data_IF_916180885763
#
_entry.id   IF_916180885763
#
_cell.length_a   1.000
_cell.length_b   1.000
_cell.length_c   1.000
_cell.angle_alpha   90.00
_cell.angle_beta   90.00
_cell.angle_gamma   90.00
#
_symmetry.space_group_name_H-M   'P 1'
#
loop_
_entity.id
_entity.type
_entity.pdbx_description
1 polymer ?
#
# COMPACT_ATOMS: atom_id res chain seq x y z
N UNK A 1 0.80 -20.90 -14.52
CA UNK A 1 -0.06 -20.59 -13.07
C UNK A 1 1.30 -19.59 -12.63
N UNK A 2 -0.17 -18.11 -12.53
CA UNK A 2 1.13 -16.95 -11.56
C UNK A 2 0.69 -17.77 -9.80
N UNK A 3 1.88 -16.95 -8.61
CA UNK A 3 2.28 -16.98 -8.09
C UNK A 3 2.53 -15.62 -7.30
N UNK A 4 1.68 -15.30 -5.79
CA UNK A 4 2.51 -14.34 -5.40
C UNK A 4 3.50 -14.57 -4.82
N UNK A 5 5.17 -13.84 -5.34
CA UNK A 5 5.94 -14.35 -4.50
C UNK A 5 6.80 -14.05 -3.55
N UNK A 6 6.26 -12.85 -3.38
CA UNK A 6 6.06 -11.78 -2.04
C UNK A 6 5.00 -10.75 -1.65
N UNK A 7 5.24 -10.25 -0.43
CA UNK A 7 4.36 -8.81 -0.19
C UNK A 7 5.13 -7.97 0.62
N UNK A 8 5.13 -6.44 0.62
CA UNK A 8 5.60 -5.39 0.79
C UNK A 8 4.46 -4.58 1.55
N UNK A 9 4.75 -3.72 2.45
CA UNK A 9 3.95 -2.77 3.16
C UNK A 9 5.13 -1.96 3.55
N UNK A 10 4.46 0.01 3.34
CA UNK A 10 5.71 0.85 3.51
C UNK A 10 4.50 1.67 3.66
N UNK A 11 4.80 2.97 4.69
CA UNK A 11 4.36 4.28 4.71
C UNK A 11 4.21 5.03 3.42
N UNK A 12 3.77 5.82 3.24
CA UNK A 12 3.38 6.80 2.43
C UNK A 12 3.56 8.37 2.42
N UNK A 13 3.58 8.52 4.13
CA UNK A 13 3.97 10.01 3.97
C UNK A 13 4.37 10.97 3.21
N UNK A 14 4.11 12.03 2.47
CA UNK A 14 4.67 13.39 1.94
C UNK A 14 6.16 13.22 2.52
N UNK A 15 6.54 13.64 3.96
CA UNK A 15 7.56 13.98 4.28
C UNK A 15 8.53 13.07 4.27
N UNK A 16 8.54 11.56 3.99
CA UNK A 16 9.57 10.63 3.50
C UNK A 16 10.27 11.45 2.06
N UNK A 17 9.79 11.28 1.20
CA UNK A 17 10.38 12.50 0.31
C UNK A 17 10.22 14.29 0.24
N UNK A 18 9.32 14.76 0.59
CA UNK A 18 9.24 15.74 0.31
C UNK A 18 9.85 17.04 1.40
N UNK A 19 10.01 16.63 2.64
CA UNK A 19 11.23 17.31 3.86
C UNK A 19 11.50 16.16 4.63
N UNK A 20 12.68 14.90 4.06
CA UNK A 20 13.25 13.76 5.07
C UNK A 20 13.98 14.48 5.86
N UNK A 21 14.69 15.72 5.35
CA UNK A 21 15.68 16.51 6.41
C UNK A 21 14.97 17.11 7.85
N UNK A 22 14.12 17.37 7.89
CA UNK A 22 13.08 17.05 9.15
C UNK A 22 13.11 16.17 10.58
N UNK A 23 13.06 14.89 9.68
CA UNK A 23 13.14 14.02 10.77
C UNK A 23 14.15 13.79 11.14
N UNK A 24 14.69 13.36 12.66
CA UNK A 24 15.85 12.63 12.97
C UNK A 24 16.65 12.19 12.68
N UNK A 25 17.96 12.90 12.06
CA UNK A 25 19.11 11.73 11.14
C UNK A 25 18.92 10.10 11.25
N UNK A 26 18.83 9.53 13.02
CA UNK A 26 18.73 8.34 13.13
C UNK A 26 17.86 7.75 12.78
N UNK A 27 16.06 8.15 12.60
CA UNK A 27 14.99 7.68 12.09
C UNK A 27 15.19 7.81 10.74
N UNK A 28 15.40 9.05 10.28
CA UNK A 28 15.59 8.69 8.59
C UNK A 28 16.47 7.83 8.12
N UNK A 29 17.52 7.36 8.33
CA UNK A 29 18.58 6.12 8.20
C UNK A 29 18.04 5.16 7.93
N UNK A 30 17.12 4.58 9.39
CA UNK A 30 16.76 3.41 9.52
C UNK A 30 15.47 3.41 8.57
N UNK A 31 14.50 4.44 8.32
CA UNK A 31 13.62 3.93 7.24
C UNK A 31 14.25 4.16 5.52
N UNK A 32 15.01 4.94 5.44
CA UNK A 32 15.63 4.55 4.23
C UNK A 32 16.37 3.32 4.18
N UNK A 33 17.29 2.80 5.11
CA UNK A 33 17.74 1.66 4.77
C UNK A 33 16.88 0.66 4.96
N UNK A 34 15.42 0.52 5.45
CA UNK A 34 14.28 0.00 4.76
C UNK A 34 13.84 -0.06 3.76
N UNK A 35 13.77 0.63 3.40
CA UNK A 35 12.79 1.09 1.80
C UNK A 35 14.59 -0.07 0.58
N UNK A 36 15.49 0.59 0.99
CA UNK A 36 16.24 -0.32 0.42
C UNK A 36 16.64 -1.96 0.57
N UNK A 37 16.19 -2.32 1.39
CA UNK A 37 16.55 -3.63 1.83
C UNK A 37 14.93 -4.05 0.96
N UNK A 38 13.84 -3.47 1.00
CA UNK A 38 12.58 -3.84 0.64
C UNK A 38 12.65 -3.93 -1.16
N UNK A 39 13.80 -3.02 -1.33
CA UNK A 39 13.79 -2.65 -2.88
C UNK A 39 14.58 -3.89 -3.10
N UNK A 40 15.70 -4.33 -2.52
CA UNK A 40 16.89 -5.33 -2.90
C UNK A 40 15.94 -6.73 -2.68
N UNK A 41 14.90 -6.81 -2.21
CA UNK A 41 14.04 -8.16 -1.92
C UNK A 41 13.56 -8.21 -2.98
N UNK A 42 12.47 -7.40 -3.47
CA UNK A 42 11.50 -7.12 -4.91
C UNK A 42 12.50 -7.39 -5.77
N UNK A 43 13.78 -6.69 -5.97
CA UNK A 43 14.67 -7.37 -7.46
C UNK A 43 15.10 -8.36 -7.44
N UNK A 44 15.48 -8.64 -6.26
CA UNK A 44 15.64 -10.64 -6.19
C UNK A 44 14.78 -11.80 -6.35
N UNK A 45 13.03 -10.85 -6.39
CA UNK A 45 12.20 -11.85 -6.68
C UNK A 45 11.86 -12.03 -8.10
N UNK A 46 12.04 -10.50 -8.48
CA UNK A 46 12.53 -10.50 -10.18
C UNK A 46 10.93 -11.34 -10.76
N UNK A 47 9.85 -9.82 -9.96
CA UNK A 47 8.88 -9.89 -10.13
C UNK A 47 8.06 -9.47 -11.50
N UNK A 48 7.07 -10.19 -13.05
CA UNK A 48 6.76 -9.67 -13.55
C UNK A 48 5.61 -8.66 -13.53
N UNK A 49 5.19 -8.66 -12.55
CA UNK A 49 4.27 -6.97 -12.08
C UNK A 49 4.24 -6.98 -10.78
N UNK A 50 3.38 -5.92 -10.29
CA UNK A 50 3.54 -6.22 -9.00
C UNK A 50 1.93 -5.12 -8.91
N UNK A 51 1.24 -5.64 -7.76
CA UNK A 51 0.00 -5.58 -7.43
C UNK A 51 0.02 -4.19 -6.46
N UNK A 52 -0.27 -2.84 -6.49
CA UNK A 52 0.25 -1.78 -5.68
C UNK A 52 -1.12 -1.60 -5.02
N UNK A 53 -1.28 -1.62 -3.89
CA UNK A 53 -2.93 -1.53 -2.55
C UNK A 53 -2.87 -0.32 -2.29
N UNK A 54 -3.51 0.58 -2.35
CA UNK A 54 -3.32 2.01 -1.66
C UNK A 54 -4.73 2.62 -1.18
N UNK A 55 -4.48 3.54 -0.44
CA UNK A 55 -5.65 4.56 -0.29
C UNK A 55 -5.35 5.55 -1.91
N UNK A 56 -6.40 7.01 -2.06
CA UNK A 56 -6.16 7.59 -2.33
C UNK A 56 -6.80 9.11 -1.57
N UNK A 57 -6.12 9.91 -1.88
CA UNK A 57 -6.36 11.24 -1.25
C UNK A 57 -7.39 12.47 -1.78
N UNK A 58 -8.56 12.12 -2.44
CA UNK A 58 -9.47 12.54 -3.50
C UNK A 58 -9.14 13.27 -4.90
N UNK A 59 -8.02 12.31 -5.22
CA UNK A 59 -7.87 12.82 -6.43
C UNK A 59 -8.31 12.39 -7.77
N UNK A 60 -8.79 11.08 -7.36
CA UNK A 60 -9.19 10.54 -8.29
C UNK A 60 -10.92 10.49 -8.46
N UNK A 61 -11.48 10.15 -7.06
CA UNK A 61 -12.60 9.86 -6.47
C UNK A 61 -12.97 11.02 -5.36
N UNK A 62 -14.28 10.92 -4.91
CA UNK A 62 -14.96 12.01 -4.30
C UNK A 62 -15.39 11.95 -3.34
N UNK A 63 -16.47 12.06 -2.32
CA UNK A 63 -17.74 12.03 -1.47
C UNK A 63 -18.28 11.65 -2.08
N UNK A 64 -18.74 12.10 -2.97
CA UNK A 64 -19.99 11.17 -4.03
C UNK A 64 -20.13 10.21 -4.71
N UNK A 65 -18.06 9.80 -4.67
CA UNK A 65 -18.05 8.35 -5.37
C UNK A 65 -17.07 7.54 -4.93
N UNK A 66 -17.07 7.40 -3.74
CA UNK A 66 -15.88 6.68 -3.05
C UNK A 66 -16.29 5.04 -2.63
N UNK A 67 -15.54 4.46 -3.87
CA UNK A 67 -15.60 3.06 -3.77
C UNK A 67 -15.32 2.38 -2.68
N UNK A 68 -15.38 1.14 -1.81
CA UNK A 68 -14.70 0.66 -0.86
C UNK A 68 -13.68 -0.54 -1.18
N UNK A 69 -13.63 -0.61 -2.47
CA UNK A 69 -12.22 -1.07 -3.80
C UNK A 69 -12.62 -0.60 -4.86
N UNK A 70 -11.63 -0.46 -5.68
CA UNK A 70 -10.96 0.44 -6.84
C UNK A 70 -10.25 -0.48 -8.04
N UNK A 71 -9.93 -1.21 -8.68
CA UNK A 71 -8.90 -1.87 -9.25
C UNK A 71 -8.98 -1.33 -10.96
N UNK A 72 -7.59 -0.91 -11.02
CA UNK A 72 -7.22 0.10 -12.38
C UNK A 72 -6.78 -1.05 -13.31
N UNK A 73 -7.08 -0.44 -14.31
CA UNK A 73 -6.67 -1.67 -15.71
C UNK A 73 -6.20 -1.07 -16.92
N UNK A 74 -5.44 0.72 -17.05
CA UNK A 74 -4.68 0.78 -18.12
C UNK A 74 -3.23 0.53 -17.63
N UNK A 75 -2.39 0.44 -19.13
CA UNK A 75 -1.35 0.27 -19.86
C UNK A 75 -0.06 1.21 -19.04
N UNK A 76 -0.51 2.12 -18.87
CA UNK A 76 0.14 3.59 -17.87
C UNK A 76 -0.69 4.44 -16.85
N UNK A 77 0.17 5.51 -15.80
CA UNK A 77 -0.61 5.81 -14.66
C UNK A 77 0.52 6.90 -14.32
N UNK A 78 -0.08 8.59 -14.95
CA UNK A 78 0.72 9.72 -14.40
C UNK A 78 0.66 9.79 -13.02
N UNK A 79 2.08 10.14 -12.49
CA UNK A 79 2.62 10.20 -10.86
C UNK A 79 3.70 10.91 -10.83
N UNK A 80 3.94 12.06 -10.14
CA UNK A 80 2.66 12.50 -9.24
C UNK A 80 1.86 13.40 -10.06
N UNK A 81 0.59 13.54 -9.57
CA UNK A 81 -0.82 14.14 -10.97
C UNK A 81 -0.49 15.39 -10.97
N UNK A 82 0.23 16.17 -10.65
CA UNK A 82 0.63 17.71 -10.88
C UNK A 82 1.58 18.11 -10.80
N UNK A 83 1.85 19.45 -10.98
CA UNK A 83 3.77 19.78 -11.15
C UNK A 83 3.69 20.36 -9.60
N UNK A 84 2.90 20.94 -8.73
CA UNK A 84 2.78 20.96 -7.41
C UNK A 84 2.41 19.96 -6.75
N UNK A 85 2.29 18.95 -7.05
CA UNK A 85 2.42 18.06 -6.08
C UNK A 85 3.92 17.37 -6.15
N UNK A 86 4.08 16.95 -7.61
CA UNK A 86 5.78 16.94 -7.98
C UNK A 86 6.69 17.77 -7.04
N UNK A 87 6.61 18.79 -7.00
CA UNK A 87 7.80 19.92 -5.98
C UNK A 87 7.16 19.53 -3.93
N UNK A 88 6.31 19.30 -4.12
CA UNK A 88 5.80 19.00 -2.74
C UNK A 88 6.37 18.15 -2.24
N UNK A 89 6.43 16.61 -3.52
CA UNK A 89 6.93 15.52 -2.81
C UNK A 89 8.13 15.21 -3.39
N UNK A 90 9.09 16.31 -3.85
CA UNK A 90 10.51 16.67 -4.39
C UNK A 90 10.29 15.03 -5.66
N UNK A 91 9.46 14.46 -5.96
CA UNK A 91 9.37 13.49 -7.22
C UNK A 91 9.12 13.94 -8.64
N UNK A 92 9.99 13.37 -9.49
CA UNK A 92 9.64 13.68 -10.81
C UNK A 92 8.48 12.90 -11.45
N UNK A 93 7.89 13.68 -11.88
CA UNK A 93 6.56 13.80 -13.06
C UNK A 93 6.80 12.30 -13.83
N UNK A 94 6.32 11.49 -13.53
CA UNK A 94 6.73 10.78 -15.37
C UNK A 94 5.23 9.32 -15.31
N UNK A 95 5.52 9.07 -16.34
CA UNK A 95 4.77 7.56 -16.34
C UNK A 95 5.34 6.11 -16.00
N UNK A 96 4.14 5.75 -15.02
CA UNK A 96 4.47 4.59 -14.34
C UNK A 96 3.98 3.25 -15.80
N UNK A 97 4.33 2.55 -15.73
CA UNK A 97 4.15 1.29 -16.60
C UNK A 97 2.61 0.04 -15.88
N UNK A 98 2.01 0.28 -16.44
CA UNK A 98 0.64 -0.78 -15.85
C UNK A 98 0.52 -2.42 -16.42
N UNK A 99 -0.08 -2.58 -16.03
CA UNK A 99 -0.37 -4.19 -16.69
C UNK A 99 -2.21 -4.47 -16.64
N UNK A 100 -2.77 -3.43 -17.77
CA UNK A 100 -3.55 -3.30 -17.77
C UNK A 100 -4.83 -4.86 -17.70
N UNK A 101 -3.80 -5.80 -18.79
CA UNK A 101 -4.12 -7.10 -18.87
C UNK A 101 -4.32 -7.74 -17.25
N UNK A 102 -3.56 -7.87 -16.82
CA UNK A 102 -3.79 -8.67 -15.59
C UNK A 102 -4.82 -8.19 -14.34
N UNK A 103 -4.94 -6.51 -14.72
CA UNK A 103 -5.99 -5.73 -13.78
C UNK A 103 -7.18 -5.98 -14.14
N UNK A 104 -7.38 -6.04 -15.60
CA UNK A 104 -9.04 -6.92 -15.89
C UNK A 104 -9.32 -7.97 -15.61
N UNK A 105 -8.08 -8.72 -15.86
CA UNK A 105 -8.12 -9.87 -14.70
C UNK A 105 -8.96 -10.24 -13.35
N UNK A 106 -8.25 -9.69 -12.49
CA UNK A 106 -8.41 -9.46 -11.50
C UNK A 106 -9.85 -9.04 -11.01
N UNK A 107 -10.36 -8.20 -12.27
CA UNK A 107 -11.42 -7.30 -11.37
C UNK A 107 -12.46 -8.40 -12.20
N UNK A 108 -12.79 -8.73 -13.38
CA UNK A 108 -13.32 -9.95 -13.55
C UNK A 108 -13.61 -11.16 -12.09
N UNK A 109 -12.49 -11.65 -12.47
CA UNK A 109 -12.07 -12.41 -10.96
C UNK A 109 -13.00 -12.55 -9.97
N UNK A 110 -12.53 -10.90 -9.23
CA UNK A 110 -13.76 -10.40 -8.37
C UNK A 110 -15.18 -10.37 -8.27
N UNK A 111 -15.61 -10.10 -9.52
CA UNK A 111 -17.03 -9.73 -9.90
C UNK A 111 -17.64 -11.57 -9.71
N UNK A 112 -16.75 -12.07 -10.00
CA UNK A 112 -17.00 -13.74 -10.15
C UNK A 112 -16.95 -14.40 -8.81
N UNK A 113 -16.44 -13.86 -7.93
CA UNK A 113 -16.32 -14.16 -6.49
C UNK A 113 -16.73 -13.48 -5.02
N UNK A 114 -18.11 -12.98 -5.45
CA UNK A 114 -18.37 -11.63 -4.76
C UNK A 114 -17.43 -10.64 -4.18
N UNK A 115 -16.54 -10.31 -4.30
CA UNK A 115 -16.42 -8.97 -4.76
C UNK A 115 -17.08 -7.96 -6.15
N UNK A 116 -17.24 -6.63 -5.40
CA UNK A 116 -17.65 -5.80 -6.42
C UNK A 116 -16.65 -4.44 -5.98
N UNK A 117 -15.61 -4.84 -6.69
CA UNK A 117 -15.09 -3.46 -7.20
C UNK A 117 -15.32 -2.92 -8.11
N UNK A 118 -15.02 -1.34 -7.97
CA UNK A 118 -15.34 -0.47 -8.74
C UNK A 118 -13.86 -0.81 -10.09
N UNK A 119 -14.65 -0.71 -11.22
CA UNK A 119 -13.59 -0.69 -12.70
C UNK A 119 -12.87 0.48 -12.87
N UNK A 120 -11.72 1.02 -12.73
CA UNK A 120 -10.86 2.09 -13.50
C UNK A 120 -10.40 2.14 -14.56
N UNK A 121 -10.98 2.07 -15.73
CA UNK A 121 -10.33 2.19 -16.97
C UNK A 121 -9.56 2.63 -17.58
N UNK A 122 -9.72 4.18 -16.99
CA UNK A 122 -9.03 5.56 -17.90
C UNK A 122 -7.96 5.24 -16.55
N UNK A 123 -7.19 6.52 -16.88
CA UNK A 123 -6.02 6.89 -16.23
C UNK A 123 -6.59 7.23 -14.72
N UNK A 124 -5.85 6.54 -13.21
CA UNK A 124 -5.31 6.52 -12.27
C UNK A 124 -4.27 7.55 -11.72
N UNK A 125 -4.39 8.87 -11.71
CA UNK A 125 -3.50 9.73 -11.21
C UNK A 125 -2.78 9.27 -9.62
N UNK A 126 -1.75 9.29 -9.68
CA UNK A 126 -1.03 8.97 -8.50
C UNK A 126 -1.14 10.41 -7.58
N UNK A 127 -0.94 10.18 -6.57
CA UNK A 127 -0.49 11.15 -5.71
C UNK A 127 0.52 10.93 -4.69
N UNK A 128 0.99 10.82 -3.11
CA UNK A 128 1.72 10.25 -2.48
C UNK A 128 1.40 8.90 -2.45
N UNK A 129 0.74 8.71 -2.38
CA UNK A 129 0.05 7.37 -2.17
C UNK A 129 0.73 6.34 -3.26
N UNK A 130 1.30 6.22 -4.43
CA UNK A 130 1.84 5.10 -5.01
C UNK A 130 3.41 6.37 -5.38
N UNK A 131 2.96 7.41 -5.38
CA UNK A 131 4.75 8.14 -6.00
C UNK A 131 6.04 8.43 -4.43
N UNK A 132 5.44 8.09 -2.94
CA UNK A 132 6.23 8.62 -2.11
C UNK A 132 7.28 6.69 -2.14
N UNK A 133 6.55 5.86 -1.94
CA UNK A 133 7.35 4.47 -1.74
C UNK A 133 7.92 4.32 -3.03
N UNK A 134 7.14 4.32 -4.07
CA UNK A 134 7.45 3.50 -5.71
C UNK A 134 9.10 4.47 -5.64
N UNK A 135 9.00 5.92 -5.34
CA UNK A 135 10.02 6.48 -5.78
C UNK A 135 11.64 5.93 -4.79
N UNK A 136 11.34 5.06 -3.86
CA UNK A 136 12.21 4.18 -3.56
C UNK A 136 12.09 2.74 -3.28
N UNK A 137 11.16 2.02 -3.57
CA UNK A 137 10.97 0.71 -4.05
C UNK A 137 11.35 -0.01 -5.57
N UNK A 138 11.03 1.22 -6.09
CA UNK A 138 11.29 0.94 -8.00
C UNK A 138 11.33 2.17 -8.43
N UNK A 139 12.26 3.16 -8.32
CA UNK A 139 12.85 4.41 -8.76
C UNK A 139 12.93 4.43 -9.90
N UNK A 140 13.15 3.39 -10.87
CA UNK A 140 13.08 3.26 -12.26
C UNK A 140 11.85 2.85 -13.07
N UNK A 141 10.97 2.53 -11.70
CA UNK A 141 9.89 2.00 -12.70
C UNK A 141 9.56 1.07 -13.78
N UNK A 142 10.14 0.01 -13.22
CA UNK A 142 10.60 -1.25 -13.92
C UNK A 142 9.93 -2.52 -13.90
N UNK A 143 9.34 -2.17 -13.34
CA UNK A 143 7.78 -3.42 -13.00
C UNK A 143 6.81 -2.92 -13.17
N UNK A 144 5.59 -3.85 -14.33
CA UNK A 144 4.58 -2.95 -14.73
C UNK A 144 3.32 -3.18 -13.44
N UNK A 145 2.56 -1.73 -12.98
CA UNK A 145 1.89 -1.72 -11.90
C UNK A 145 0.57 -2.59 -12.35
N UNK A 146 -0.26 -2.99 -11.21
CA UNK A 146 -1.69 -3.08 -10.88
C UNK A 146 -2.25 -1.95 -10.09
N UNK A 147 -2.87 -0.84 -9.75
CA UNK A 147 -3.20 0.05 -8.83
C UNK A 147 -4.28 -0.62 -8.53
N UNK A 148 -4.79 -0.63 -7.38
CA UNK A 148 -5.74 -0.89 -6.59
C UNK A 148 -6.05 0.19 -4.93
N UNK A 149 -7.27 0.35 -5.27
CA UNK A 149 -7.71 1.29 -4.06
C UNK A 149 -8.40 0.70 -3.69
N UNK A 150 -8.14 1.18 -1.84
CA UNK A 150 -8.79 0.69 -0.91
C UNK A 150 -9.60 1.73 -0.28
N UNK A 151 -10.68 1.92 0.26
CA UNK A 151 -11.22 3.01 0.76
C UNK A 151 -10.50 2.95 2.41
N UNK A 152 -9.76 4.18 2.77
CA UNK A 152 -9.20 4.11 3.69
C UNK A 152 -9.69 5.95 4.68
N UNK A 153 -10.28 6.78 4.23
CA UNK A 153 -10.11 8.34 3.69
C UNK A 153 -11.74 8.33 4.36
N UNK A 154 -12.66 7.83 3.83
CA UNK A 154 -14.23 8.27 4.71
C UNK A 154 -15.03 7.03 4.64
N UNK A 155 -15.93 7.06 6.04
CA UNK A 155 -16.58 5.85 6.03
C UNK A 155 -17.89 6.41 5.32
N UNK A 156 -18.39 5.05 5.17
CA UNK A 156 -18.04 3.59 5.55
C UNK A 156 -17.03 3.11 5.16
N UNK A 157 -15.94 2.11 5.91
CA UNK A 157 -14.84 1.99 5.15
C UNK A 157 -15.16 0.30 5.41
N UNK A 158 -14.40 -0.83 3.85
CA UNK A 158 -14.48 -1.83 4.47
C UNK A 158 -14.05 -2.16 5.62
N UNK A 159 -14.23 -3.20 6.26
CA UNK A 159 -13.83 -3.76 7.17
C UNK A 159 -12.35 -4.72 7.56
N UNK A 160 -11.87 -4.68 8.14
CA UNK A 160 -10.33 -5.20 8.13
C UNK A 160 -10.50 -6.65 8.18
N UNK A 161 -11.47 -7.69 8.55
CA UNK A 161 -11.79 -8.74 7.86
C UNK A 161 -12.78 -8.80 6.30
N UNK A 162 -12.73 -7.76 5.76
CA UNK A 162 -12.82 -8.35 3.99
C UNK A 162 -12.02 -7.13 3.23
N UNK A 163 -11.07 -6.61 4.06
CA UNK A 163 -9.91 -6.45 3.45
C UNK A 163 -8.74 -6.93 3.72
N UNK A 164 -8.48 -8.49 4.45
CA UNK A 164 -8.06 -9.09 4.53
C UNK A 164 -8.38 -10.77 3.40
N UNK A 165 -9.96 -10.88 3.07
CA UNK A 165 -10.55 -11.92 2.59
C UNK A 165 -10.25 -11.25 0.27
N UNK A 166 -10.50 -10.06 0.93
CA UNK A 166 -10.02 -9.07 -0.72
C UNK A 166 -8.85 -9.52 -0.62
N UNK A 167 -7.76 -9.62 -0.26
CA UNK A 167 -6.36 -10.00 -0.22
C UNK A 167 -6.18 -11.85 -0.65
N UNK A 168 -6.93 -12.37 -0.23
CA UNK A 168 -7.28 -13.52 -0.31
C UNK A 168 -7.95 -13.69 -1.51
N UNK A 169 -8.77 -13.33 -2.17
CA UNK A 169 -9.25 -13.23 -3.55
C UNK A 169 -8.41 -12.79 -4.64
N UNK A 170 -7.72 -11.60 -4.04
CA UNK A 170 -5.89 -11.39 -5.30
C UNK A 170 -5.09 -12.57 -5.45
N UNK A 171 -4.93 -13.20 -4.21
CA UNK A 171 -3.60 -14.51 -4.40
C UNK A 171 -4.71 -15.36 -5.40
N UNK A 172 -6.19 -15.71 -5.28
CA UNK A 172 -6.53 -16.95 -6.09
C UNK A 172 -6.65 -16.24 -7.42
N UNK A 173 -6.92 -14.98 -7.78
CA UNK A 173 -7.09 -14.39 -8.80
C UNK A 173 -5.71 -14.35 -9.76
N UNK A 174 -4.60 -14.10 -9.01
CA UNK A 174 -3.31 -14.12 -9.64
C UNK A 174 -2.90 -16.34 -10.23
N UNK A 175 -3.15 -16.68 -9.19
CA UNK A 175 -3.26 -18.20 -9.57
C UNK A 175 -4.08 -18.96 -10.35
N UNK A 176 -5.21 -17.89 -10.91
CA UNK A 176 -6.14 -18.43 -11.62
C UNK A 176 -5.82 -18.07 -13.13
N UNK A 177 -4.43 -17.51 -13.57
CA UNK A 177 -4.31 -17.08 -14.74
C UNK A 177 -2.54 -17.56 -14.68
N UNK A 178 -2.59 -17.41 -16.36
CA UNK A 178 -1.12 -17.93 -16.85
C UNK A 178 -0.12 -16.72 -17.63
N UNK A 179 -0.49 -15.18 -17.86
CA UNK A 179 0.24 -14.03 -18.26
C UNK A 179 1.16 -13.74 -17.54
N UNK A 180 1.48 -13.85 -16.43
CA UNK A 180 2.22 -13.64 -15.54
C UNK A 180 2.59 -14.69 -14.75
N UNK A 181 4.02 -15.29 -14.05
CA UNK A 181 4.55 -15.88 -13.34
C UNK A 181 4.43 -15.73 -12.12
N UNK A 182 5.35 -14.42 -11.72
CA UNK A 182 5.54 -13.65 -10.50
C UNK A 182 4.90 -12.53 -10.12
N UNK A 183 4.27 -12.50 -8.75
CA UNK A 183 3.89 -11.43 -8.80
C UNK A 183 3.94 -10.43 -7.20
N UNK A 184 4.40 -9.35 -7.09
CA UNK A 184 4.54 -9.06 -5.61
C UNK A 184 3.81 -8.17 -5.33
N UNK A 185 2.81 -8.02 -4.14
CA UNK A 185 1.91 -6.95 -3.61
C UNK A 185 2.61 -5.93 -2.55
N UNK A 186 2.20 -4.48 -3.02
CA UNK A 186 2.82 -4.01 -1.84
C UNK A 186 1.09 -3.21 -1.49
N UNK A 187 1.40 -2.88 -0.27
CA UNK A 187 0.31 -2.29 0.40
C UNK A 187 1.04 -1.01 0.77
N UNK A 188 0.51 0.07 0.52
CA UNK A 188 1.10 1.81 1.32
C UNK A 188 -0.43 2.21 2.06
N UNK A 189 0.36 3.27 3.06
CA UNK A 189 0.00 3.69 3.66
C UNK A 189 -0.11 3.65 5.10
N UNK A 190 -0.52 4.38 6.10
CA UNK A 190 -0.46 4.46 7.37
C UNK A 190 1.01 4.55 8.29
N UNK A 191 1.27 4.41 9.48
CA UNK A 191 0.05 3.94 9.92
C UNK A 191 -0.46 4.87 10.71
N UNK A 192 -0.45 5.22 12.43
CA UNK A 192 -0.86 5.92 13.13
C UNK A 192 -1.09 7.50 12.68
N UNK A 193 -1.48 8.05 12.61
CA UNK A 193 -1.68 9.63 12.13
C UNK A 193 -2.92 10.42 11.99
N UNK A 194 -3.05 11.86 11.84
CA UNK A 194 -4.22 12.77 12.03
C UNK A 194 -4.23 13.53 10.45
N UNK A 195 -5.16 13.64 9.96
CA UNK A 195 -5.15 14.20 8.72
C UNK A 195 -5.93 15.12 9.00
N UNK A 196 -5.83 16.61 9.08
CA UNK A 196 -6.27 17.51 8.74
C UNK A 196 -7.20 18.10 10.31
N UNK A 197 -6.51 17.54 10.95
CA UNK A 197 -7.22 17.77 12.93
C UNK A 197 -5.80 18.08 13.53
N UNK A 198 -6.23 19.20 14.33
CA UNK A 198 -5.61 19.05 15.22
C UNK A 198 -4.75 18.73 16.09
N UNK A 199 -4.78 17.57 15.93
CA UNK A 199 -4.18 16.32 16.10
C UNK A 199 -2.36 16.05 15.91
N UNK A 200 -2.76 16.51 14.10
CA UNK A 200 -1.52 16.44 12.87
C UNK A 200 -0.16 16.14 13.54
N UNK A 201 0.54 15.73 13.20
CA UNK A 201 1.67 15.72 13.73
C UNK A 201 1.44 14.54 15.45
N UNK A 202 0.71 14.25 16.12
CA UNK A 202 0.89 13.16 16.56
C UNK A 202 0.96 11.56 15.93
N UNK A 203 1.57 10.79 17.00
CA UNK A 203 1.76 9.59 16.42
C UNK A 203 0.86 8.54 17.45
N UNK A 204 0.44 7.50 17.87
CA UNK A 204 0.26 6.61 18.62
C UNK A 204 0.75 5.70 18.33
N UNK A 205 2.21 5.53 18.96
CA UNK A 205 3.06 3.84 19.16
C UNK A 205 2.54 3.05 19.42
N UNK A 206 1.45 3.20 20.55
CA UNK A 206 0.56 1.55 21.46
C UNK A 206 0.19 0.99 20.42
N UNK A 207 -0.89 1.63 19.36
CA UNK A 207 -1.64 1.34 18.40
C UNK A 207 -0.52 0.43 17.10
N UNK A 208 0.60 1.86 16.74
CA UNK A 208 1.48 1.02 16.02
C UNK A 208 2.62 -0.46 16.03
N UNK A 209 2.34 -0.26 17.30
CA UNK A 209 3.31 -1.31 18.07
C UNK A 209 2.58 -2.63 18.14
N UNK A 210 0.66 -2.32 18.54
CA UNK A 210 0.29 -3.87 18.31
C UNK A 210 0.04 -3.77 17.11
N UNK A 211 -0.33 -2.95 16.06
CA UNK A 211 -0.32 -3.50 14.64
C UNK A 211 0.62 -4.09 14.05
N UNK A 212 1.63 -4.05 14.22
CA UNK A 212 3.65 -4.40 13.86
C UNK A 212 3.09 -6.15 14.88
N UNK A 213 3.11 -5.93 15.70
CA UNK A 213 2.62 -7.31 16.86
C UNK A 213 1.72 -8.19 15.48
N UNK A 214 0.79 -7.79 15.15
CA UNK A 214 0.26 -8.62 14.52
C UNK A 214 -0.12 -9.33 13.29
N UNK A 215 0.65 -8.10 12.64
CA UNK A 215 1.38 -8.70 11.15
C UNK A 215 2.35 -9.67 10.98
N UNK A 216 3.59 -9.03 12.27
CA UNK A 216 4.17 -9.89 12.15
C UNK A 216 4.03 -12.08 12.79
N UNK A 217 3.08 -11.66 13.35
CA UNK A 217 2.16 -12.67 14.25
C UNK A 217 1.97 -14.03 12.96
N UNK A 218 1.37 -13.47 11.56
CA UNK A 218 1.03 -13.90 10.22
C UNK A 218 -0.04 -14.63 10.69
N UNK A 219 -0.97 -14.25 12.02
CA UNK A 219 -2.40 -14.98 12.39
C UNK A 219 -3.50 -13.82 12.07
N UNK A 220 -4.49 -14.54 10.63
CA UNK A 220 -5.29 -14.07 9.98
C UNK A 220 -6.32 -13.12 10.62
N UNK A 221 -6.84 -14.05 12.18
CA UNK A 221 -7.51 -13.92 13.06
C UNK A 221 -7.23 -12.51 13.94
N UNK A 222 -6.20 -11.83 14.26
CA UNK A 222 -5.54 -10.87 14.95
C UNK A 222 -5.69 -9.69 13.92
N UNK A 223 -5.77 -9.80 12.65
CA UNK A 223 -5.58 -8.74 11.45
C UNK A 223 -7.17 -8.38 11.13
N UNK A 224 -7.95 -9.71 11.03
CA UNK A 224 -9.28 -9.34 10.93
C UNK A 224 -10.26 -8.71 11.70
N UNK A 225 -9.33 -8.93 13.06
CA UNK A 225 -10.29 -8.66 13.99
C UNK A 225 -10.73 -7.41 14.77
N UNK A 226 -9.56 -6.20 13.74
CA UNK A 226 -9.87 -4.75 14.44
C UNK A 226 -10.85 -3.99 13.83
N UNK A 227 -12.01 -3.44 15.00
CA UNK A 227 -12.95 -2.62 14.73
C UNK A 227 -12.48 -1.42 14.12
N UNK A 228 -13.34 -0.68 13.69
CA UNK A 228 -13.21 0.99 13.36
C UNK A 228 -12.74 1.54 14.30
N UNK A 229 -13.60 1.21 15.62
CA UNK A 229 -13.25 2.43 16.33
C UNK A 229 -11.12 2.17 16.92
N UNK A 230 -11.13 1.10 17.04
CA UNK A 230 -9.75 0.70 17.50
C UNK A 230 -8.67 1.64 16.46
N UNK A 231 -9.01 1.48 15.14
CA UNK A 231 -8.28 2.39 14.33
C UNK A 231 -8.39 4.07 14.17
N UNK A 232 -9.94 4.30 14.59
CA UNK A 232 -10.16 5.70 14.88
C UNK A 232 -9.42 6.19 15.79
N UNK A 233 -8.98 5.12 16.66
CA UNK A 233 -8.54 6.01 18.01
C UNK A 233 -6.73 6.06 17.71
N UNK A 234 -6.44 5.64 16.67
CA UNK A 234 -4.96 5.65 16.16
C UNK A 234 -5.53 7.29 14.98
N UNK A 235 -6.16 7.67 15.02
CA UNK A 235 -6.09 9.01 14.27
C UNK A 235 -7.57 8.53 12.53
N UNK A 236 -7.59 9.34 11.88
CA UNK A 236 -8.82 9.22 10.73
C UNK A 236 -7.70 8.80 9.58
N UNK A 237 -6.22 8.91 9.71
CA UNK A 237 -5.45 8.19 8.15
C UNK A 237 -5.37 7.12 9.03
N UNK A 238 -5.37 6.57 10.09
CA UNK A 238 -4.80 5.12 10.42
C UNK A 238 -5.84 4.11 9.58
N UNK A 239 -6.57 4.27 9.29
CA UNK A 239 -7.36 3.82 8.30
C UNK A 239 -7.03 3.09 7.26
N UNK A 240 -5.42 3.34 6.76
CA UNK A 240 -4.90 3.12 5.80
C UNK A 240 -4.13 1.58 5.72
N UNK A 241 -3.98 1.31 7.11
CA UNK A 241 -3.58 -0.28 7.71
C UNK A 241 -3.98 -1.00 7.02
N UNK A 242 -5.59 -0.79 6.34
CA UNK A 242 -6.59 -2.25 5.61
C UNK A 242 -5.52 -2.21 4.32
N UNK A 243 -5.01 -1.29 3.88
CA UNK A 243 -3.76 -1.93 2.77
C UNK A 243 -2.69 -3.26 2.88
N UNK A 244 -2.33 -2.53 4.32
CA UNK A 244 -1.53 -3.77 4.73
C UNK A 244 -1.88 -4.97 5.03
N UNK A 245 -3.17 -4.93 5.58
CA UNK A 245 -4.16 -5.96 5.87
C UNK A 245 -4.72 -6.74 4.75
N UNK A 246 -4.99 -6.09 3.81
CA UNK A 246 -5.11 -6.89 2.51
C UNK A 246 -3.58 -7.66 1.62
N UNK A 247 -2.91 -6.89 1.63
CA UNK A 247 -1.29 -7.40 1.43
C UNK A 247 -1.51 -8.72 2.33
N UNK A 248 -1.30 -8.58 3.66
CA UNK A 248 -1.47 -10.27 4.07
C UNK A 248 -1.90 -10.95 4.13
N UNK A 249 -3.20 -10.36 3.68
CA UNK A 249 -4.08 -11.96 2.76
C UNK A 249 -3.95 -12.34 1.77
N UNK A 250 -3.27 -11.62 0.46
CA UNK A 250 -3.04 -11.72 -0.43
C UNK A 250 -1.42 -12.84 0.08
N UNK A 251 -0.49 -12.32 0.39
CA UNK A 251 0.74 -13.22 0.95
C UNK A 251 0.13 -14.63 1.43
N UNK A 252 -0.75 -14.53 2.44
CA UNK A 252 -1.00 -15.52 3.51
C UNK A 252 0.47 -16.21 4.34
N UNK A 253 1.45 -15.07 4.99
CA UNK A 253 2.22 -15.26 5.25
C UNK A 253 2.76 -14.19 6.23
N UNK A 254 3.39 -14.34 7.67
CA UNK A 254 3.96 -13.59 8.21
C UNK A 254 5.02 -12.50 7.46
N UNK A 255 4.72 -10.80 8.21
CA UNK A 255 5.23 -10.00 7.67
C UNK A 255 6.79 -10.09 9.13
N UNK A 256 8.21 -9.43 8.47
CA UNK A 256 9.27 -9.30 9.11
C UNK A 256 9.19 -7.54 8.79
N UNK A 257 8.83 -6.84 9.98
CA UNK A 257 9.26 -5.46 10.14
C UNK A 257 10.84 -4.99 10.16
N UNK A 258 10.82 -4.32 8.47
CA UNK A 258 12.21 -3.80 8.30
C UNK A 258 12.62 -2.39 9.43
N UNK A 259 11.80 -1.62 9.59
CA UNK A 259 12.11 -0.60 10.63
C UNK A 259 10.45 0.09 10.69
N UNK A 260 10.51 0.09 12.18
CA UNK A 260 9.31 1.34 11.77
C UNK A 260 10.07 2.35 13.04
N UNK A 261 9.68 3.75 13.11
CA UNK A 261 10.25 4.94 13.62
C UNK A 261 8.99 5.94 13.75
N UNK A 262 8.44 5.95 14.99
CA UNK A 262 7.77 7.50 15.24
C UNK A 262 7.84 8.55 14.75
N UNK A 263 7.85 9.39 13.95
CA UNK A 263 8.37 10.21 13.06
C UNK A 263 6.99 11.74 12.60
N UNK A 264 7.20 12.16 14.45
CA UNK A 264 5.88 13.90 14.17
C UNK A 264 6.34 14.29 13.06
N UNK A 265 7.61 14.72 12.56
CA UNK A 265 8.50 15.82 11.45
C UNK A 265 7.37 15.29 10.22
N UNK A 266 7.02 14.14 9.77
CA UNK A 266 6.64 13.17 8.79
C UNK A 266 4.80 13.43 9.19
N UNK A 267 4.49 13.48 10.13
CA UNK A 267 3.39 13.43 10.28
C UNK A 267 2.96 12.17 11.23
N UNK A 268 3.83 10.97 10.85
CA UNK A 268 3.28 9.48 11.26
C UNK A 268 4.18 8.94 12.04
N UNK A 269 3.12 7.75 12.08
CA UNK A 269 4.48 6.29 12.61
C UNK A 269 4.69 5.81 11.40
N UNK A 270 5.92 5.92 10.75
CA UNK A 270 6.52 5.38 9.55
C UNK A 270 7.19 4.03 9.58
N UNK A 271 6.81 3.05 8.64
CA UNK A 271 7.40 1.85 8.75
C UNK A 271 7.63 0.84 7.47
N UNK A 272 8.27 -0.09 7.15
CA UNK A 272 8.31 -0.26 5.99
C UNK A 272 8.64 -1.64 6.59
N UNK A 273 7.48 -3.00 5.71
CA UNK A 273 7.46 -4.60 5.98
C UNK A 273 7.71 -5.15 5.06
N UNK A 274 8.23 -6.56 5.09
CA UNK A 274 8.22 -7.74 3.70
C UNK A 274 7.85 -9.04 4.73
N UNK A 275 6.91 -9.52 3.40
CA UNK A 275 6.87 -11.03 4.03
C UNK A 275 7.65 -11.45 2.78
N UNK A 276 8.77 -12.71 2.27
CA UNK A 276 9.19 -12.82 1.63
C UNK A 276 9.85 -14.53 1.58
N UNK A 277 8.04 -15.67 2.03
CA UNK A 277 8.77 -16.67 2.23
C UNK A 277 9.35 -17.68 1.79
N UNK A 278 9.52 -17.40 0.67
CA UNK A 278 10.23 -18.54 -0.42
C UNK A 278 11.99 -17.78 -0.85
N UNK A 279 12.13 -16.65 -0.40
CA UNK A 279 13.44 -15.61 -0.72
C UNK A 279 14.36 -16.05 0.26
N UNK A 280 15.80 -17.12 -0.35
CA UNK A 280 16.76 -16.98 0.59
C UNK A 280 17.85 -16.16 0.37
N UNK A 281 17.68 -15.66 2.09
CA UNK A 281 18.97 -14.27 1.69
C UNK A 281 20.28 -14.43 2.07
#
# INVERSE_FOLDING_TARGET
MGKIVGAFAASHSPGVTGWPERAEPRKREAIEGAFAEARRRIDALEPDAIIAISVEHFTNFNFGNLPAFAIATADSYLGPVTPEMSNFLRVEQHQYPGNGKLGRHIYEFAISNEFDPSLVEGGLDFDENFCVPFKHLDPESKYPLVPIIVNGVNPPWPTAKRSYEFGEMLRRAVEAQDAVERVVVVGTGGLSHWVGLPEAGQVNEEFDRDFITRIESGDPEQLKSYSPKEIDAAGNGAHEVRTWIAAAGAIGAPFEVLAYEPVPEWLTGTAVAAATPDLKL
#
